data_IF_222246636985
#
_entry.id   IF_222246636985
#
_cell.length_a   1.000
_cell.length_b   1.000
_cell.length_c   1.000
_cell.angle_alpha   90.00
_cell.angle_beta   90.00
_cell.angle_gamma   90.00
#
_symmetry.space_group_name_H-M   'P 1'
#
loop_
_entity.id
_entity.type
_entity.pdbx_description
1 polymer ?
#
# COMPACT_ATOMS: atom_id res chain seq x y z
N UNK A 1 21.86 14.15 12.10
CA UNK A 1 21.86 13.07 11.08
C UNK A 1 20.82 12.80 10.40
N UNK A 2 19.50 12.27 10.99
CA UNK A 2 18.37 12.49 10.88
C UNK A 2 17.43 13.29 9.68
N UNK A 3 17.83 14.63 10.39
CA UNK A 3 17.16 16.24 10.09
C UNK A 3 17.74 16.27 8.72
N UNK A 4 19.47 16.00 7.91
CA UNK A 4 19.98 15.63 7.43
C UNK A 4 19.85 14.87 5.91
N UNK A 5 19.57 13.30 6.51
CA UNK A 5 19.00 12.77 5.40
C UNK A 5 18.18 13.19 4.78
N UNK A 6 16.94 13.60 5.34
CA UNK A 6 15.65 14.52 4.60
C UNK A 6 15.91 15.55 4.10
N UNK A 7 16.52 16.43 4.20
CA UNK A 7 17.29 17.41 3.61
C UNK A 7 18.00 17.88 2.47
N UNK A 8 18.73 15.86 2.24
CA UNK A 8 19.53 15.86 1.32
C UNK A 8 18.64 14.99 0.03
N UNK A 9 17.44 14.26 0.61
CA UNK A 9 16.31 13.82 -0.03
C UNK A 9 15.56 14.81 -1.13
N UNK A 10 15.06 15.49 0.13
CA UNK A 10 14.12 16.69 -0.44
C UNK A 10 15.03 17.86 -1.86
N UNK A 11 16.53 17.54 -1.63
CA UNK A 11 17.01 18.95 -2.84
C UNK A 11 16.61 17.95 -4.19
N UNK A 12 16.47 16.58 -4.09
CA UNK A 12 16.72 15.76 -5.38
C UNK A 12 14.92 15.58 -6.33
N UNK A 13 14.06 16.72 -4.97
CA UNK A 13 13.01 16.97 -5.28
C UNK A 13 12.53 17.81 -6.36
N UNK A 14 11.53 17.82 -7.24
CA UNK A 14 11.11 19.39 -7.89
C UNK A 14 9.76 19.81 -6.75
N UNK A 15 9.86 20.96 -7.01
CA UNK A 15 8.32 21.68 -6.24
C UNK A 15 7.07 20.83 -6.33
N UNK A 16 6.52 20.25 -7.58
CA UNK A 16 5.94 19.42 -7.27
C UNK A 16 5.72 18.26 -6.49
N UNK A 17 6.88 17.33 -6.51
CA UNK A 17 6.97 16.13 -5.89
C UNK A 17 7.13 16.48 -4.59
N UNK A 18 7.32 17.63 -4.04
CA UNK A 18 7.44 17.97 -2.89
C UNK A 18 6.38 18.22 -2.12
N UNK A 19 5.11 18.96 -2.81
CA UNK A 19 3.65 19.66 -2.71
C UNK A 19 3.56 18.08 -2.88
N UNK A 20 3.56 16.98 -3.00
CA UNK A 20 2.36 15.44 -3.70
C UNK A 20 2.96 14.99 -2.31
N UNK A 21 4.55 15.24 -2.23
CA UNK A 21 5.10 14.06 -0.56
C UNK A 21 4.61 15.23 0.41
N UNK A 22 4.13 16.18 0.76
CA UNK A 22 4.02 16.92 1.82
C UNK A 22 1.88 16.21 2.01
N UNK A 23 1.53 16.16 1.11
CA UNK A 23 0.11 15.63 0.71
C UNK A 23 0.00 14.43 1.51
N UNK A 24 0.51 13.49 1.00
CA UNK A 24 0.61 11.71 1.31
C UNK A 24 1.09 11.71 2.76
N UNK A 25 2.39 11.94 3.38
CA UNK A 25 2.54 12.64 4.65
C UNK A 25 1.76 12.90 5.39
N UNK A 26 0.79 13.97 5.23
CA UNK A 26 -0.29 14.28 5.81
C UNK A 26 -1.04 13.16 6.29
N UNK A 27 -1.72 12.88 5.07
CA UNK A 27 -2.74 11.19 4.41
C UNK A 27 -1.91 10.12 6.03
N UNK A 28 -0.80 10.18 5.66
CA UNK A 28 -0.20 9.06 6.72
C UNK A 28 -0.39 9.25 7.91
N UNK A 29 -0.03 10.64 8.90
CA UNK A 29 -0.08 11.02 10.03
C UNK A 29 -1.25 11.01 10.25
N UNK A 30 -2.45 11.27 9.17
CA UNK A 30 -4.09 11.15 9.73
C UNK A 30 -4.70 9.77 9.76
N UNK A 31 -3.75 8.92 8.85
CA UNK A 31 -4.16 7.58 9.30
C UNK A 31 -3.32 7.07 10.30
N UNK A 32 -2.31 7.13 11.22
CA UNK A 32 -2.21 6.94 12.37
C UNK A 32 -2.82 7.59 13.27
N UNK A 33 -3.17 8.76 13.74
CA UNK A 33 -4.48 9.13 14.08
C UNK A 33 -5.31 8.31 14.34
N UNK A 34 -6.16 8.13 13.19
CA UNK A 34 -7.44 7.47 13.35
C UNK A 34 -6.76 5.65 14.02
N UNK A 35 -5.61 5.11 13.96
CA UNK A 35 -5.62 3.51 14.28
C UNK A 35 -5.18 3.93 15.85
N UNK A 36 -4.76 5.11 16.10
CA UNK A 36 -4.29 5.15 17.53
C UNK A 36 -5.75 5.74 18.45
N UNK A 37 -6.95 6.28 17.86
CA UNK A 37 -8.34 6.32 18.09
C UNK A 37 -9.15 5.06 18.15
N UNK A 38 -8.88 4.19 17.36
CA UNK A 38 -9.13 2.44 17.92
C UNK A 38 -8.58 2.26 18.87
N UNK A 39 -7.26 2.09 18.95
CA UNK A 39 -6.66 1.85 19.98
C UNK A 39 -7.33 1.86 21.66
N UNK A 40 -7.43 3.47 21.67
CA UNK A 40 -8.26 4.25 23.02
C UNK A 40 -9.27 3.77 23.09
N UNK A 41 -10.27 3.46 22.00
CA UNK A 41 -11.16 2.81 21.76
C UNK A 41 -11.69 1.29 22.39
N UNK A 42 -10.55 0.39 21.98
CA UNK A 42 -10.39 -1.14 22.00
C UNK A 42 -11.68 -1.27 21.42
N UNK A 43 -11.32 -0.49 19.77
CA UNK A 43 -12.37 -0.82 18.73
C UNK A 43 -11.36 -1.76 17.71
N UNK A 44 -12.14 -2.65 17.13
CA UNK A 44 -11.99 -3.51 16.49
C UNK A 44 -12.22 -3.26 14.93
N UNK A 45 -11.30 -2.81 13.80
CA UNK A 45 -12.62 -1.98 12.84
C UNK A 45 -13.21 -3.18 11.70
N UNK A 46 -13.86 -2.96 10.93
CA UNK A 46 -14.60 -3.94 10.24
C UNK A 46 -13.46 -4.52 8.95
N UNK A 47 -13.72 -5.49 8.22
CA UNK A 47 -12.60 -5.51 7.05
C UNK A 47 -12.17 -4.88 6.14
N UNK A 48 -13.73 -4.13 6.02
CA UNK A 48 -13.61 -3.05 4.41
C UNK A 48 -13.08 -2.13 5.14
N UNK A 49 -13.43 -1.25 6.63
CA UNK A 49 -12.58 -0.03 6.71
C UNK A 49 -11.30 -0.37 7.74
N UNK A 50 -10.40 -1.49 7.49
CA UNK A 50 -9.26 -2.06 7.42
C UNK A 50 -8.92 -1.92 5.96
N UNK A 51 -9.18 -2.56 5.03
CA UNK A 51 -8.71 -2.66 3.95
C UNK A 51 -8.12 -0.82 3.40
N UNK A 52 -9.02 -0.61 3.37
CA UNK A 52 -9.23 0.79 3.05
C UNK A 52 -8.46 2.13 3.47
N UNK A 53 -7.80 1.55 4.86
CA UNK A 53 -7.02 2.04 5.67
C UNK A 53 -5.71 1.81 5.87
N UNK A 54 -5.46 0.34 5.30
CA UNK A 54 -4.32 -0.23 5.56
C UNK A 54 -3.69 0.02 4.11
N UNK A 55 -3.90 0.67 3.22
CA UNK A 55 -3.21 0.85 1.96
C UNK A 55 -2.22 2.20 1.98
N UNK A 56 -2.92 3.10 3.34
CA UNK A 56 -2.32 4.46 3.63
C UNK A 56 -1.67 4.06 4.99
N UNK A 57 -1.40 3.33 6.07
CA UNK A 57 -1.02 3.39 7.08
C UNK A 57 -0.03 2.63 6.94
N UNK A 58 0.44 2.02 6.00
CA UNK A 58 1.92 1.08 5.44
C UNK A 58 2.94 2.25 4.41
N UNK A 59 2.38 3.43 3.99
CA UNK A 59 3.20 4.34 3.61
C UNK A 59 3.43 3.86 1.69
N UNK A 60 3.37 2.95 1.66
CA UNK A 60 3.59 1.94 0.77
C UNK A 60 3.53 3.27 -0.78
N UNK A 61 2.07 3.43 -0.63
CA UNK A 61 2.14 4.55 -1.69
C UNK A 61 3.71 5.57 -1.91
N UNK A 62 3.89 6.29 -0.51
CA UNK A 62 4.79 7.05 -0.47
C UNK A 62 6.75 6.50 -1.05
N UNK A 63 6.55 5.24 -0.83
CA UNK A 63 7.62 4.28 -1.03
C UNK A 63 7.81 3.65 -2.59
N UNK A 64 6.71 3.68 -3.28
CA UNK A 64 6.46 3.08 -4.62
C UNK A 64 6.63 4.90 -5.31
N UNK A 65 5.67 5.87 -5.16
CA UNK A 65 6.13 7.21 -5.86
C UNK A 65 7.90 7.63 -5.60
N UNK A 66 8.56 7.07 -4.62
CA UNK A 66 9.81 7.38 -4.43
C UNK A 66 10.62 7.12 -5.49
N UNK A 67 10.66 5.66 -6.25
CA UNK A 67 11.38 5.08 -7.01
C UNK A 67 10.86 5.80 -8.10
N UNK A 68 10.11 6.38 -8.69
CA UNK A 68 9.80 7.10 -9.89
C UNK A 68 10.88 8.34 -10.07
N UNK A 69 11.13 9.13 -8.60
CA UNK A 69 12.00 10.14 -8.47
C UNK A 69 13.65 9.91 -8.04
N UNK A 70 13.71 8.44 -7.57
CA UNK A 70 15.08 8.17 -7.78
C UNK A 70 15.54 7.67 -8.43
N UNK A 71 14.72 6.99 -9.81
CA UNK A 71 14.81 6.86 -11.53
C UNK A 71 15.23 7.74 -12.11
N UNK A 72 14.82 9.36 -12.05
CA UNK A 72 14.65 10.26 -12.54
C UNK A 72 13.73 9.89 -13.46
N UNK A 73 12.37 9.25 -12.86
CA UNK A 73 11.46 8.99 -14.43
C UNK A 73 10.65 9.74 -13.65
N UNK A 74 9.80 10.94 -14.59
CA UNK A 74 8.76 11.58 -14.28
C UNK A 74 7.13 11.24 -15.39
N UNK A 75 6.57 10.68 -14.64
CA UNK A 75 5.56 9.59 -15.36
C UNK A 75 4.36 10.99 -15.56
N UNK A 76 4.28 11.72 -16.92
CA UNK A 76 3.21 12.34 -17.32
C UNK A 76 2.01 11.96 -16.85
N UNK A 77 0.98 12.90 -16.28
CA UNK A 77 0.13 12.72 -15.52
C UNK A 77 -0.73 11.84 -16.66
N UNK A 78 -0.65 12.12 -18.07
CA UNK A 78 -2.09 11.17 -18.61
C UNK A 78 -1.39 9.51 -18.48
N UNK A 79 -0.40 8.92 -18.34
CA UNK A 79 0.16 7.52 -18.29
C UNK A 79 -0.39 7.48 -16.72
N UNK A 80 0.10 8.39 -15.20
CA UNK A 80 -0.54 8.10 -14.07
C UNK A 80 -2.14 7.67 -14.13
N UNK A 81 -2.70 8.57 -15.07
CA UNK A 81 -4.44 8.62 -15.08
C UNK A 81 -4.90 7.27 -15.74
N UNK A 82 -3.74 6.45 -16.54
CA UNK A 82 -4.45 5.60 -17.55
C UNK A 82 -4.60 3.85 -16.29
N UNK A 83 -5.68 3.41 -16.55
CA UNK A 83 -6.46 2.88 -15.48
C UNK A 83 -5.61 1.52 -15.85
N UNK A 84 -4.84 0.62 -16.47
CA UNK A 84 -3.91 -0.13 -15.91
C UNK A 84 -2.64 0.22 -15.30
N UNK A 85 -2.18 1.57 -15.56
CA UNK A 85 -1.40 2.48 -14.70
C UNK A 85 -1.40 2.17 -12.99
N UNK A 86 -3.13 2.55 -12.74
CA UNK A 86 -3.50 3.06 -11.95
C UNK A 86 -3.95 1.73 -10.97
N UNK A 87 -4.31 0.68 -11.64
CA UNK A 87 -4.35 -0.73 -11.08
C UNK A 87 -3.82 -1.42 -10.78
N UNK A 88 -1.87 -1.42 -11.21
CA UNK A 88 -0.80 -1.55 -10.74
C UNK A 88 -0.66 -1.25 -10.01
N UNK A 89 -0.75 0.10 -9.90
CA UNK A 89 -0.17 0.79 -8.50
C UNK A 89 -1.04 0.36 -7.04
N UNK A 90 -2.34 0.01 -7.23
CA UNK A 90 -3.63 -0.17 -6.29
C UNK A 90 -3.02 -1.85 -5.55
N UNK A 91 -2.79 -2.62 -7.10
CA UNK A 91 -2.43 -3.83 -6.26
C UNK A 91 -0.87 -4.12 -5.93
N UNK A 92 0.23 -3.63 -6.38
CA UNK A 92 1.75 -3.43 -5.79
C UNK A 92 1.16 -2.75 -4.34
N UNK A 93 0.55 -1.96 -3.64
CA UNK A 93 0.15 -1.37 -2.55
C UNK A 93 -0.12 -2.81 -2.02
N UNK A 94 -1.46 -3.43 -2.48
CA UNK A 94 -1.81 -4.53 -1.64
C UNK A 94 -1.30 -6.04 -1.78
N UNK A 95 -0.46 -5.92 -2.35
CA UNK A 95 0.42 -7.03 -2.28
C UNK A 95 0.92 -6.93 -1.08
N UNK A 96 1.88 -5.83 -1.17
CA UNK A 96 2.53 -5.61 -0.04
C UNK A 96 2.57 -6.06 1.09
N UNK A 97 0.81 -5.32 1.81
CA UNK A 97 0.57 -5.30 2.64
C UNK A 97 -0.09 -6.39 3.02
N UNK A 98 -0.98 -7.00 2.35
CA UNK A 98 -0.89 -8.67 2.72
C UNK A 98 -0.18 -9.50 2.94
N UNK A 99 1.30 -9.26 2.33
CA UNK A 99 2.45 -10.32 2.55
C UNK A 99 2.56 -9.74 4.06
N UNK A 100 2.81 -8.32 4.10
CA UNK A 100 3.25 -8.10 5.79
C UNK A 100 2.25 -8.30 6.94
N UNK A 101 0.84 -8.17 6.74
CA UNK A 101 -0.17 -9.23 7.61
C UNK A 101 -0.19 -10.69 7.80
N UNK A 102 0.56 -11.23 6.43
CA UNK A 102 0.93 -12.90 6.47
C UNK A 102 2.05 -12.84 7.63
N UNK A 103 2.99 -12.55 6.96
CA UNK A 103 4.31 -12.82 7.53
C UNK A 103 4.45 -12.12 9.40
N UNK A 104 3.98 -11.24 9.32
CA UNK A 104 3.50 -10.41 10.97
C UNK A 104 2.92 -10.60 11.56
N UNK A 105 1.98 -11.98 11.31
CA UNK A 105 0.83 -12.39 12.00
C UNK A 105 1.04 -12.89 13.33
N UNK A 106 2.49 -13.31 13.94
CA UNK A 106 2.60 -14.32 15.05
C UNK A 106 3.20 -12.87 16.04
N UNK A 107 3.27 -11.58 16.07
CA UNK A 107 3.96 -10.14 16.03
C UNK A 107 3.04 -9.92 16.47
N UNK A 108 1.90 -9.94 15.85
CA UNK A 108 0.18 -8.86 15.53
C UNK A 108 -0.64 -9.53 16.78
N UNK A 109 -0.63 -10.81 16.80
CA UNK A 109 -1.14 -11.49 17.98
C UNK A 109 -0.96 -11.13 19.40
N UNK A 110 0.39 -11.08 19.19
CA UNK A 110 0.79 -10.74 20.70
C UNK A 110 1.10 -9.44 21.02
N UNK A 111 0.33 -8.12 19.87
CA UNK A 111 0.58 -6.91 20.40
C UNK A 111 -0.74 -6.44 21.38
N UNK A 112 -0.49 -5.13 21.73
CA UNK A 112 -1.66 -4.36 22.17
C UNK A 112 -3.00 -4.47 21.58
N UNK A 113 -2.86 -4.21 20.33
CA UNK A 113 -3.83 -4.16 19.58
C UNK A 113 -3.78 -4.33 17.85
N UNK A 114 -4.47 -6.13 18.22
CA UNK A 114 -4.16 -6.63 17.24
C UNK A 114 -4.85 -6.24 15.92
N UNK A 115 -4.18 -5.54 14.60
CA UNK A 115 -5.00 -5.04 13.72
C UNK A 115 -4.09 -5.79 12.43
N UNK A 116 -4.35 -6.93 12.13
CA UNK A 116 -3.82 -7.85 10.85
C UNK A 116 -5.28 -8.18 10.47
N UNK A 117 -5.23 -8.34 9.21
CA UNK A 117 -6.35 -8.90 8.57
C UNK A 117 -6.72 -10.22 8.74
N UNK A 118 -5.50 -11.23 8.95
CA UNK A 118 -5.92 -12.69 8.98
C UNK A 118 -6.60 -12.75 10.60
N UNK A 119 -6.15 -11.50 11.70
CA UNK A 119 -7.07 -11.72 12.95
C UNK A 119 -8.52 -11.31 12.40
N UNK A 120 -8.72 -10.42 11.52
CA UNK A 120 -10.10 -9.94 11.27
C UNK A 120 -10.69 -10.48 10.85
N UNK A 121 -10.53 -11.16 9.96
CA UNK A 121 -11.21 -12.63 9.32
C UNK A 121 -11.88 -13.86 10.13
N UNK A 122 -10.57 -13.70 11.02
CA UNK A 122 -11.08 -15.56 12.04
C UNK A 122 -11.72 -14.93 13.25
N UNK A 123 -12.00 -13.47 13.24
CA UNK A 123 -13.26 -12.91 14.32
C UNK A 123 -14.36 -12.67 13.68
N UNK A 124 -14.32 -12.24 12.77
CA UNK A 124 -15.57 -12.29 12.20
C UNK A 124 -16.35 -12.97 11.53
N UNK A 125 -15.12 -14.07 10.96
CA UNK A 125 -15.61 -15.18 10.17
C UNK A 125 -16.18 -16.23 11.28
N UNK A 126 -15.52 -16.43 12.60
CA UNK A 126 -15.70 -17.24 13.51
C UNK A 126 -14.31 -18.42 12.91
N UNK A 127 -13.97 -18.21 11.71
CA UNK A 127 -13.05 -19.72 11.34
C UNK A 127 -11.92 -20.05 12.47
N UNK A 128 -11.01 -20.64 12.32
CA UNK A 128 -9.61 -21.15 12.57
C UNK A 128 -8.60 -20.19 11.90
N UNK A 129 -7.34 -20.42 12.80
CA UNK A 129 -6.38 -19.75 12.06
C UNK A 129 -5.88 -20.11 10.37
N UNK A 130 -5.83 -21.20 10.40
CA UNK A 130 -5.61 -21.69 8.93
C UNK A 130 -6.35 -21.14 8.06
N UNK A 131 -7.41 -21.63 8.61
CA UNK A 131 -8.45 -20.96 7.19
C UNK A 131 -8.38 -19.42 7.08
N UNK A 132 -8.00 -18.56 8.27
CA UNK A 132 -8.48 -17.32 7.63
C UNK A 132 -7.00 -16.87 7.53
N UNK A 133 -5.54 -17.74 7.38
CA UNK A 133 -4.43 -17.32 6.71
C UNK A 133 -4.85 -17.47 4.91
N UNK A 134 -5.39 -18.84 4.94
CA UNK A 134 -5.62 -19.11 3.28
C UNK A 134 -6.58 -18.28 2.56
N UNK A 135 -7.07 -17.62 3.37
CA UNK A 135 -8.24 -16.48 3.08
C UNK A 135 -7.08 -15.31 2.28
N UNK A 136 -6.61 -15.03 3.72
CA UNK A 136 -5.38 -13.69 2.78
C UNK A 136 -4.46 -14.05 1.88
N UNK A 137 -3.86 -15.36 1.83
CA UNK A 137 -2.91 -15.53 1.10
C UNK A 137 -3.81 -16.13 -0.52
N UNK A 138 -4.71 -16.33 -0.42
CA UNK A 138 -5.47 -16.60 -1.65
C UNK A 138 -6.09 -14.95 -2.57
N UNK A 139 -6.02 -13.74 -1.36
CA UNK A 139 -6.18 -12.59 -1.69
C UNK A 139 -5.08 -12.24 -2.28
N UNK A 140 -4.02 -11.86 -1.71
CA UNK A 140 -2.87 -12.00 -2.19
C UNK A 140 -2.24 -12.92 -3.70
N UNK A 141 -2.21 -14.24 -3.84
CA UNK A 141 -2.48 -15.00 -4.94
C UNK A 141 -3.04 -14.39 -5.97
N UNK A 142 -4.56 -14.35 -6.40
CA UNK A 142 -5.11 -13.33 -6.88
C UNK A 142 -5.24 -12.12 -7.17
N UNK A 143 -4.47 -11.23 -6.23
CA UNK A 143 -3.84 -9.89 -6.29
C UNK A 143 -2.50 -9.87 -7.31
N UNK A 144 -1.85 -10.81 -7.28
CA UNK A 144 -0.61 -11.01 -7.90
C UNK A 144 -0.55 -11.18 -9.39
N UNK A 145 -1.80 -12.31 -9.80
CA UNK A 145 -2.03 -12.13 -11.03
C UNK A 145 -2.90 -11.38 -11.64
N UNK A 146 -3.56 -11.00 -10.99
CA UNK A 146 -4.19 -9.51 -11.98
C UNK A 146 -3.49 -8.71 -11.79
N UNK A 147 -2.21 -8.40 -11.20
CA UNK A 147 -1.33 -7.39 -11.16
C UNK A 147 -0.53 -8.12 -12.54
N UNK A 148 -0.10 -8.70 -12.65
CA UNK A 148 0.51 -9.65 -14.23
C UNK A 148 -0.11 -9.39 -15.38
N UNK A 149 -1.54 -9.47 -15.14
CA UNK A 149 -2.73 -9.36 -16.07
C UNK A 149 -2.35 -7.66 -16.90
N UNK A 150 -2.10 -6.95 -15.80
CA UNK A 150 -2.24 -5.39 -16.27
C UNK A 150 -1.07 -4.98 -16.85
N UNK A 151 0.11 -5.79 -15.67
CA UNK A 151 1.14 -5.34 -16.24
C UNK A 151 1.76 -5.71 -17.89
N UNK A 152 1.11 -7.26 -18.76
CA UNK A 152 1.33 -7.27 -19.48
C UNK A 152 0.22 -6.74 -20.49
N UNK A 153 -0.74 -6.04 -20.39
CA UNK A 153 -1.45 -5.18 -21.15
C UNK A 153 -1.02 -3.71 -21.32
N UNK A 154 -0.20 -3.24 -20.19
CA UNK A 154 0.38 -1.51 -19.93
C UNK A 154 1.37 -2.37 -21.04
N UNK A 155 2.39 -3.09 -20.70
CA UNK A 155 4.09 -3.61 -21.59
C UNK A 155 3.15 -3.89 -23.59
N UNK A 156 2.43 -4.10 -23.66
CA UNK A 156 2.32 -4.37 -24.92
C UNK A 156 1.42 -3.04 -25.64
N UNK A 157 0.54 -2.41 -24.92
CA UNK A 157 -0.04 -0.96 -25.59
C UNK A 157 1.20 -0.20 -25.54
N UNK A 158 2.07 0.37 -24.43
CA UNK A 158 3.26 1.14 -24.88
C UNK A 158 4.33 0.76 -25.50
N UNK A 159 4.68 -0.38 -25.77
CA UNK A 159 5.73 -1.18 -26.66
C UNK A 159 5.50 -0.57 -28.53
N UNK A 160 3.80 -1.12 -28.61
CA UNK A 160 3.41 -0.81 -30.12
C UNK A 160 2.74 0.94 -30.18
N UNK A 161 3.05 1.80 -29.61
CA UNK A 161 2.40 2.85 -29.73
C UNK A 161 3.59 4.02 -29.36
N UNK A 162 4.98 3.76 -28.44
CA UNK A 162 6.21 4.09 -28.53
C UNK A 162 7.08 3.65 -29.62
N UNK A 163 6.51 3.78 -31.09
CA UNK A 163 7.70 4.04 -32.07
C UNK A 163 8.09 4.94 -32.31
N UNK A 164 8.76 6.39 -31.40
CA UNK A 164 9.36 7.34 -31.97
C UNK A 164 10.86 6.85 -32.60
#
# INVERSE_FOLDING_TARGET
>A
MAKDIYSEALTTLDENQKRWLKRKCYDYVKSLQWQNKLKRRKRIPEIGEYMSLRAIVVANDIAIDFHEFMAGINLPLIAKCDQSVMNMYFLAIQITWLVNDLVSLETDVNSDFPTNLVILIKNTRKCNWQEAADEVHQALLESIDEFKCWEKLVTEFYDQNWTV
#
